data_IF_773347230160
#
_entry.id   IF_773347230160
#
_cell.length_a   1.000
_cell.length_b   1.000
_cell.length_c   1.000
_cell.angle_alpha   90.00
_cell.angle_beta   90.00
_cell.angle_gamma   90.00
#
_symmetry.space_group_name_H-M   'P 1'
#
loop_
_entity.id
_entity.type
_entity.pdbx_description
1 polymer ?
#
# COMPACT_ATOMS: atom_id res chain seq x y z
N UNK A 1 -3.80 0.30 -12.55
CA UNK A 1 -4.71 -1.28 -11.49
C UNK A 1 -4.31 -0.89 -10.37
N UNK A 2 -5.58 -1.75 -9.57
CA UNK A 2 -5.55 -2.32 -8.31
C UNK A 2 -5.10 -3.30 -8.34
N UNK A 3 -3.77 -3.69 -7.69
CA UNK A 3 -2.87 -5.03 -7.59
C UNK A 3 -2.97 -5.54 -6.46
N UNK A 4 -3.27 -6.91 -6.04
CA UNK A 4 -3.27 -7.45 -4.69
C UNK A 4 -1.85 -7.06 -4.44
N UNK A 5 -2.05 -6.90 -3.16
CA UNK A 5 -0.48 -6.58 -2.50
C UNK A 5 -0.50 -7.42 -1.38
N UNK A 6 -0.78 -8.43 -0.93
CA UNK A 6 -0.80 -9.73 -0.39
C UNK A 6 0.40 -10.61 -0.87
N UNK A 7 1.54 -9.90 -1.05
CA UNK A 7 2.86 -10.96 -1.57
C UNK A 7 3.41 -10.68 -0.54
N UNK A 8 4.56 -12.07 -0.23
CA UNK A 8 5.42 -12.42 0.52
C UNK A 8 5.58 -11.43 2.09
N UNK A 9 4.71 -10.85 2.13
CA UNK A 9 4.14 -10.80 3.56
C UNK A 9 3.82 -12.14 4.23
N UNK A 10 3.49 -12.27 6.19
CA UNK A 10 3.38 -13.12 7.00
C UNK A 10 1.64 -13.13 7.10
N UNK A 11 0.85 -14.50 6.99
CA UNK A 11 -0.55 -14.17 7.37
C UNK A 11 -0.30 -13.96 8.91
N UNK A 12 -1.36 -13.97 9.71
CA UNK A 12 -1.84 -13.30 11.03
C UNK A 12 -3.17 -13.84 11.24
N UNK A 13 -3.31 -14.66 12.28
CA UNK A 13 -4.51 -15.09 12.93
C UNK A 13 -4.53 -14.85 14.69
N UNK A 14 -6.03 -14.77 14.95
CA UNK A 14 -6.13 -14.99 16.27
C UNK A 14 -5.80 -16.61 17.12
N UNK A 15 -6.55 -17.57 16.18
CA UNK A 15 -6.53 -18.32 16.59
C UNK A 15 -6.99 -19.51 15.03
N UNK A 16 -7.00 -20.75 15.18
CA UNK A 16 -7.16 -21.61 14.01
C UNK A 16 -8.34 -22.74 14.51
N UNK A 17 -9.36 -22.41 13.65
CA UNK A 17 -10.06 -23.90 13.74
C UNK A 17 -9.47 -24.86 13.16
N UNK A 18 -9.52 -26.11 13.67
CA UNK A 18 -9.29 -27.49 13.21
C UNK A 18 -7.54 -27.46 12.36
N UNK A 19 -6.71 -26.83 12.93
CA UNK A 19 -5.18 -26.37 12.04
C UNK A 19 -4.32 -27.19 11.58
N UNK A 20 -5.13 -28.88 12.14
CA UNK A 20 -4.54 -30.22 11.34
C UNK A 20 -4.97 -30.41 10.31
N UNK A 21 -6.12 -29.62 9.49
CA UNK A 21 -6.77 -29.85 7.91
C UNK A 21 -5.59 -28.88 7.50
N UNK A 22 -4.78 -29.11 6.31
CA UNK A 22 -3.70 -28.96 5.33
C UNK A 22 -4.67 -27.26 5.00
N UNK A 23 -5.58 -27.70 4.31
CA UNK A 23 -6.66 -27.04 3.46
C UNK A 23 -7.53 -25.80 4.54
N UNK A 24 -7.08 -26.12 6.16
CA UNK A 24 -7.76 -25.06 6.86
C UNK A 24 -6.63 -24.26 7.52
N UNK A 25 -6.03 -23.90 7.22
CA UNK A 25 -4.53 -23.49 7.97
C UNK A 25 -4.63 -21.54 7.53
N UNK A 26 -4.39 -20.69 7.80
CA UNK A 26 -4.22 -19.15 8.24
C UNK A 26 -3.70 -18.90 6.60
N UNK A 27 -2.99 -19.37 6.30
CA UNK A 27 -2.08 -19.29 4.75
C UNK A 27 -3.17 -19.57 3.52
N UNK A 28 -3.84 -20.78 3.47
CA UNK A 28 -5.40 -20.75 2.80
C UNK A 28 -6.00 -19.07 2.37
N UNK A 29 -6.14 -18.38 2.97
CA UNK A 29 -6.71 -17.25 3.14
C UNK A 29 -5.81 -16.17 1.94
N UNK A 30 -4.76 -17.07 1.69
CA UNK A 30 -4.08 -15.49 0.68
C UNK A 30 -3.16 -16.87 -0.36
N UNK A 31 -3.38 -17.73 -0.69
CA UNK A 31 -3.22 -18.55 -1.58
C UNK A 31 -3.86 -18.73 -2.66
N UNK A 32 -5.24 -17.98 -3.09
CA UNK A 32 -5.87 -17.81 -4.55
C UNK A 32 -6.80 -19.04 -4.65
N UNK A 33 -6.96 -19.46 -3.91
CA UNK A 33 -7.90 -21.23 -3.93
C UNK A 33 -8.93 -20.72 -2.87
N UNK A 34 -10.20 -21.13 -3.77
CA UNK A 34 -11.55 -21.00 -2.83
C UNK A 34 -12.30 -22.40 -2.74
N UNK A 35 -11.19 -22.89 -2.69
CA UNK A 35 -11.28 -24.83 -2.34
C UNK A 35 -11.20 -24.62 -0.73
N UNK A 36 -9.89 -24.05 -0.50
CA UNK A 36 -8.91 -24.07 0.67
C UNK A 36 -9.89 -23.08 1.73
N UNK A 37 -9.72 -22.92 3.02
CA UNK A 37 -10.31 -22.11 3.96
C UNK A 37 -9.42 -21.82 5.40
N UNK A 38 -9.79 -21.09 6.16
CA UNK A 38 -9.15 -20.73 7.27
C UNK A 38 -10.73 -20.65 8.05
N UNK A 39 -10.60 -21.17 9.48
CA UNK A 39 -11.77 -21.12 10.55
C UNK A 39 -11.38 -20.35 11.70
N UNK A 40 -12.39 -19.19 11.84
CA UNK A 40 -12.02 -19.03 13.10
C UNK A 40 -12.96 -19.52 14.13
N UNK A 41 -12.44 -19.94 15.08
CA UNK A 41 -13.36 -20.46 16.17
C UNK A 41 -14.47 -19.55 16.78
N UNK A 42 -15.86 -19.68 16.58
CA UNK A 42 -16.67 -19.05 17.13
C UNK A 42 -17.51 -19.90 18.33
N UNK A 43 -17.99 -18.66 19.37
CA UNK A 43 -19.23 -19.27 20.09
C UNK A 43 -18.72 -19.32 21.46
N UNK A 44 -17.97 -18.69 22.30
CA UNK A 44 -17.63 -17.75 23.18
C UNK A 44 -17.45 -16.28 23.57
N UNK A 45 -16.65 -15.40 22.67
CA UNK A 45 -16.52 -14.39 22.31
C UNK A 45 -15.91 -14.30 21.29
N UNK A 46 -17.20 -13.35 19.73
CA UNK A 46 -16.19 -13.45 18.36
C UNK A 46 -15.77 -12.25 18.16
N UNK A 47 -15.72 -11.12 19.08
CA UNK A 47 -15.09 -9.89 19.26
C UNK A 47 -13.19 -10.38 19.57
N UNK A 48 -12.94 -11.93 19.10
CA UNK A 48 -11.60 -12.29 19.05
C UNK A 48 -11.10 -12.78 18.33
N UNK A 49 -12.15 -13.23 17.23
CA UNK A 49 -11.79 -14.11 15.96
C UNK A 49 -11.90 -13.45 14.92
N UNK A 50 -10.42 -12.79 14.46
CA UNK A 50 -9.56 -12.19 13.36
C UNK A 50 -8.62 -13.04 12.51
N UNK A 51 -8.57 -12.27 11.59
CA UNK A 51 -7.44 -13.02 10.32
C UNK A 51 -7.02 -11.41 9.41
N UNK A 52 -5.64 -11.80 8.81
CA UNK A 52 -5.10 -10.42 8.55
C UNK A 52 -3.42 -10.54 7.73
N UNK A 53 -3.41 -10.12 7.60
CA UNK A 53 -1.90 -9.95 6.94
C UNK A 53 -0.72 -9.25 7.51
N UNK A 54 0.30 -8.72 7.02
CA UNK A 54 1.70 -8.44 7.96
C UNK A 54 2.45 -8.30 6.61
N UNK A 55 2.59 -7.01 6.34
CA UNK A 55 3.34 -6.68 5.37
C UNK A 55 4.98 -5.87 5.79
N UNK A 56 5.52 -6.26 4.83
CA UNK A 56 7.33 -5.88 5.27
C UNK A 56 7.30 -4.67 5.27
N UNK A 57 6.11 -3.75 5.06
CA UNK A 57 6.66 -2.52 5.01
C UNK A 57 5.28 -1.80 5.72
N UNK A 58 4.85 -0.67 5.84
CA UNK A 58 3.76 0.49 6.10
C UNK A 58 3.18 0.21 4.71
N UNK A 59 2.17 -0.04 4.36
CA UNK A 59 1.00 -0.18 3.05
C UNK A 59 -0.12 0.02 3.89
N UNK A 60 -0.63 1.53 2.61
CA UNK A 60 -2.01 1.82 2.66
C UNK A 60 -3.16 0.90 1.61
N UNK A 61 -3.83 0.19 2.09
CA UNK A 61 -4.79 -0.63 2.17
C UNK A 61 -6.27 -0.08 1.42
N UNK A 62 -6.50 0.18 0.00
CA UNK A 62 -8.22 1.23 -0.31
C UNK A 62 -9.41 -0.11 -0.82
N UNK A 63 -8.93 -1.04 -0.90
CA UNK A 63 -10.08 -2.02 -1.23
C UNK A 63 -9.32 -3.65 -0.38
N UNK A 64 -10.47 -4.33 0.04
CA UNK A 64 -10.46 -5.71 0.47
C UNK A 64 -11.06 -6.35 -0.45
N UNK A 65 -11.37 -7.47 -1.04
CA UNK A 65 -11.79 -8.59 -1.35
C UNK A 65 -11.75 -9.85 -0.30
N UNK A 66 -12.75 -10.05 0.19
CA UNK A 66 -13.10 -11.11 1.35
C UNK A 66 -13.82 -11.93 0.72
N UNK A 67 -13.56 -13.36 0.61
CA UNK A 67 -14.40 -14.82 -0.03
C UNK A 67 -14.34 -15.45 1.96
N UNK A 68 -15.67 -15.60 1.88
CA UNK A 68 -16.15 -16.35 3.33
C UNK A 68 -17.14 -17.27 2.77
N UNK A 69 -17.82 -18.58 3.45
CA UNK A 69 -18.36 -19.31 3.13
C UNK A 69 -19.39 -18.50 3.04
N UNK A 70 -20.49 -19.31 1.85
CA UNK A 70 -21.70 -18.98 1.13
C UNK A 70 -22.90 -19.81 2.48
N UNK A 71 -22.21 -20.61 3.31
CA UNK A 71 -23.30 -21.27 4.18
C UNK A 71 -23.16 -19.88 5.41
N UNK A 72 -24.44 -20.06 5.65
CA UNK A 72 -25.10 -18.20 6.88
C UNK A 72 -24.30 -19.26 8.15
N UNK A 73 -24.64 -20.07 8.40
CA UNK A 73 -24.06 -20.96 9.46
C UNK A 73 -22.18 -21.12 9.51
N UNK A 74 -21.81 -20.51 8.65
CA UNK A 74 -20.15 -20.14 8.43
C UNK A 74 -19.66 -19.51 8.15
N UNK A 75 -20.21 -17.74 7.78
CA UNK A 75 -20.09 -16.70 7.70
C UNK A 75 -20.40 -15.77 8.92
N UNK A 76 -19.59 -14.91 8.51
CA UNK A 76 -20.10 -13.53 10.06
C UNK A 76 -20.51 -12.23 8.97
N UNK A 77 -21.53 -11.44 9.38
CA UNK A 77 -22.43 -10.45 9.09
C UNK A 77 -22.01 -8.81 9.20
N UNK A 78 -20.78 -8.88 10.44
CA UNK A 78 -20.54 -7.28 10.47
C UNK A 78 -18.31 -8.02 10.89
N UNK A 79 -17.56 -6.80 9.79
CA UNK A 79 -16.41 -7.08 10.21
C UNK A 79 -15.78 -5.66 10.87
N UNK A 80 -14.96 -6.11 11.26
CA UNK A 80 -14.33 -4.14 11.41
C UNK A 80 -12.99 -4.64 11.15
N UNK A 81 -12.57 -3.73 10.03
CA UNK A 81 -11.02 -3.52 9.32
C UNK A 81 -10.02 -2.72 10.55
N UNK A 82 -9.12 -2.92 10.86
CA UNK A 82 -8.47 -2.82 11.59
C UNK A 82 -7.08 -2.40 11.03
N UNK A 83 -6.10 -1.53 11.40
CA UNK A 83 -4.90 -1.42 10.84
C UNK A 83 -3.52 -1.22 12.38
N UNK A 84 -2.45 -1.75 12.31
CA UNK A 84 -1.18 -1.38 13.53
C UNK A 84 0.14 -1.63 12.81
N UNK A 85 0.39 -0.65 13.49
CA UNK A 85 2.07 -0.53 12.85
C UNK A 85 3.30 -1.27 14.45
N UNK A 86 2.45 -1.71 15.38
CA UNK A 86 3.27 -1.92 17.10
C UNK A 86 2.52 -2.94 17.40
N UNK A 87 1.34 -3.78 16.66
CA UNK A 87 0.80 -4.72 17.08
C UNK A 87 -0.17 -4.38 18.83
N UNK A 88 0.54 -3.43 19.52
CA UNK A 88 -0.34 -3.55 20.93
C UNK A 88 -1.54 -2.36 20.50
N UNK A 89 -1.46 -1.22 20.04
CA UNK A 89 -2.45 -0.37 19.12
C UNK A 89 -3.26 -0.62 17.97
N UNK A 90 -4.29 -1.04 17.73
CA UNK A 90 -5.10 -1.96 16.56
C UNK A 90 -6.13 -0.53 16.54
N UNK A 91 -5.86 0.56 15.52
CA UNK A 91 -7.10 1.48 15.18
C UNK A 91 -7.78 0.75 13.87
N UNK A 92 -9.65 0.96 14.43
CA UNK A 92 -10.09 0.58 13.33
C UNK A 92 -10.09 1.93 12.44
N UNK A 93 -10.06 1.23 10.92
CA UNK A 93 -10.58 1.86 9.87
C UNK A 93 -11.46 2.34 9.02
N UNK A 94 -12.62 1.36 9.08
CA UNK A 94 -13.78 1.09 8.90
C UNK A 94 -14.62 -0.17 9.32
N UNK A 95 -15.97 -0.90 9.46
CA UNK A 95 -16.67 -1.33 9.68
C UNK A 95 -17.59 -1.84 8.45
N UNK A 96 -17.82 -3.06 8.33
CA UNK A 96 -18.93 -3.41 7.29
C UNK A 96 -19.85 -4.15 7.36
N UNK A 97 -20.76 -4.33 6.58
CA UNK A 97 -22.18 -5.64 6.89
C UNK A 97 -21.35 -6.34 5.75
N UNK A 98 -21.11 -7.64 5.95
CA UNK A 98 -21.40 -8.63 5.14
C UNK A 98 -22.19 -9.14 4.90
N UNK A 99 -22.52 -10.24 3.44
CA UNK A 99 -22.94 -11.31 3.06
C UNK A 99 -22.09 -12.64 2.93
N UNK A 100 -22.82 -14.24 3.36
CA UNK A 100 -21.89 -14.94 2.58
C UNK A 100 -21.72 -15.21 1.56
N UNK A 101 -20.16 -15.69 0.95
CA UNK A 101 -19.53 -15.87 0.09
C UNK A 101 -18.86 -14.22 -0.64
N UNK A 102 -18.71 -13.96 -1.60
CA UNK A 102 -18.06 -12.56 -1.76
C UNK A 102 -18.76 -11.13 -1.47
N UNK A 103 -17.68 -10.44 -0.96
CA UNK A 103 -17.78 -9.17 -0.41
C UNK A 103 -17.12 -8.02 -1.13
N UNK A 104 -17.14 -7.07 -1.15
CA UNK A 104 -16.00 -6.07 -1.33
C UNK A 104 -15.88 -4.70 -0.83
N UNK A 105 -14.85 -4.34 0.00
CA UNK A 105 -15.15 -4.00 1.43
C UNK A 105 -14.07 -2.44 0.90
N UNK A 106 -15.02 -1.57 0.66
CA UNK A 106 -14.32 -0.15 -0.08
C UNK A 106 -13.61 0.52 0.85
N UNK A 107 -12.66 0.92 1.29
CA UNK A 107 -11.67 1.53 1.76
C UNK A 107 -10.68 3.15 1.27
N UNK A 108 -11.52 3.55 -0.04
CA UNK A 108 -10.64 4.29 -0.61
C UNK A 108 -10.56 5.56 0.27
N UNK A 109 -11.20 5.80 0.71
CA UNK A 109 -11.35 7.17 1.86
C UNK A 109 -9.93 6.68 3.09
N UNK A 110 -9.39 6.03 3.17
CA UNK A 110 -8.47 5.33 4.00
C UNK A 110 -7.10 6.14 3.29
N UNK A 111 -6.57 6.90 4.11
CA UNK A 111 -5.22 8.26 3.82
C UNK A 111 -4.07 7.10 4.83
N UNK A 112 -3.76 6.52 5.47
CA UNK A 112 -3.41 5.57 6.62
C UNK A 112 -2.49 4.33 6.41
N UNK A 113 -0.91 4.03 6.36
CA UNK A 113 -0.48 3.21 6.10
C UNK A 113 -0.16 2.61 7.00
N UNK A 114 -0.49 1.04 7.05
CA UNK A 114 0.13 0.20 8.04
C UNK A 114 0.95 -0.87 7.98
N UNK A 115 1.92 -1.88 9.11
CA UNK A 115 2.50 -2.55 8.50
C UNK A 115 1.24 -3.55 8.75
N UNK A 116 0.63 -3.64 9.76
CA UNK A 116 -0.65 -4.77 10.11
C UNK A 116 -2.10 -4.40 9.57
N UNK A 117 -2.79 -5.95 8.87
CA UNK A 117 -4.43 -5.24 8.76
C UNK A 117 -4.76 -6.28 9.55
N UNK A 118 -5.74 -6.33 10.14
CA UNK A 118 -6.65 -7.42 10.12
C UNK A 118 -8.49 -7.63 10.10
N UNK A 119 -8.91 -8.20 9.94
CA UNK A 119 -10.51 -8.56 9.72
C UNK A 119 -10.66 -9.05 10.72
N UNK A 120 -11.23 -8.18 12.28
CA UNK A 120 -12.09 -8.98 13.11
C UNK A 120 -13.37 -8.61 13.17
N UNK A 121 -14.28 -10.14 13.38
CA UNK A 121 -15.59 -10.35 13.26
C UNK A 121 -16.07 -9.89 14.48
N UNK A 122 -17.44 -8.95 14.15
CA UNK A 122 -18.40 -8.51 15.15
C UNK A 122 -19.68 -9.24 15.72
N UNK A 123 -19.87 -8.50 16.65
CA UNK A 123 -21.41 -9.73 17.23
C UNK A 123 -22.70 -9.26 17.30
N UNK A 124 -23.36 -8.40 16.10
CA UNK A 124 -24.73 -8.25 16.35
C UNK A 124 -25.82 -8.78 15.95
N UNK A 125 -25.43 -9.69 14.60
CA UNK A 125 -26.35 -10.66 14.59
C UNK A 125 -25.44 -11.90 13.57
N UNK A 126 -26.02 -13.00 13.87
CA UNK A 126 -25.96 -14.06 12.83
C UNK A 126 -24.90 -14.73 12.72
N UNK A 127 -24.59 -15.68 13.94
CA UNK A 127 -23.83 -15.87 14.38
C UNK A 127 -23.55 -17.28 13.81
N UNK A 128 -22.07 -17.59 13.15
CA UNK A 128 -21.78 -19.29 13.05
C UNK A 128 -21.71 -20.14 13.78
N UNK A 129 -22.77 -21.55 13.95
CA UNK A 129 -22.79 -22.22 14.85
C UNK A 129 -21.23 -22.83 14.91
N UNK A 130 -20.66 -22.90 14.82
CA UNK A 130 -18.96 -23.73 14.38
C UNK A 130 -18.16 -22.60 13.94
N UNK A 131 -17.72 -22.14 13.11
CA UNK A 131 -16.66 -21.20 13.03
C UNK A 131 -17.11 -20.57 11.67
N UNK A 132 -16.17 -18.95 11.71
CA UNK A 132 -16.14 -17.92 10.78
C UNK A 132 -15.40 -18.64 9.49
N UNK A 133 -15.98 -19.48 8.74
CA UNK A 133 -14.79 -19.68 7.56
C UNK A 133 -14.47 -18.86 6.62
N UNK A 134 -13.31 -18.05 6.31
CA UNK A 134 -12.83 -17.35 5.50
C UNK A 134 -12.24 -17.74 4.23
N UNK A 135 -12.58 -18.06 3.18
CA UNK A 135 -12.25 -18.67 1.85
C UNK A 135 -10.87 -18.41 1.46
N UNK A 136 -10.82 -16.73 1.61
CA UNK A 136 -10.02 -15.77 0.30
C UNK A 136 -9.95 -14.61 0.88
N UNK A 137 -8.85 -13.82 1.10
CA UNK A 137 -9.21 -12.37 1.54
C UNK A 137 -7.83 -11.98 0.22
N UNK A 138 -8.09 -10.77 -0.40
CA UNK A 138 -7.31 -9.96 -1.55
C UNK A 138 -6.84 -8.51 -1.12
N UNK A 139 -5.75 -7.70 -0.08
CA UNK A 139 -5.77 -6.34 -0.06
C UNK A 139 -5.09 -6.03 -1.17
N UNK A 140 -5.81 -4.81 -1.84
CA UNK A 140 -5.38 -3.82 -2.62
C UNK A 140 -5.41 -2.75 -2.55
N UNK A 141 -3.75 -2.17 -2.59
CA UNK A 141 -3.42 -0.76 -2.44
C UNK A 141 -3.38 0.28 -3.46
N UNK A 142 -3.50 1.65 -3.31
CA UNK A 142 -3.73 2.79 -4.38
C UNK A 142 -2.38 2.78 -4.35
N UNK A 143 -1.94 2.41 -6.02
CA UNK A 143 -0.69 2.53 -6.82
C UNK A 143 -1.15 4.07 -7.80
N UNK A 144 -1.82 4.98 -7.27
CA UNK A 144 -1.93 6.13 -7.84
C UNK A 144 -0.29 6.87 -7.76
N UNK A 145 0.56 7.38 -8.40
CA UNK A 145 1.20 7.88 -8.20
C UNK A 145 0.96 9.33 -8.59
N UNK A 146 1.34 10.07 -8.02
CA UNK A 146 1.21 11.88 -8.04
C UNK A 146 2.24 12.41 -8.52
N UNK A 147 1.58 13.81 -9.44
CA UNK A 147 2.91 14.87 -9.73
C UNK A 147 2.45 15.69 -9.38
N UNK A 148 3.20 17.01 -9.75
CA UNK A 148 2.83 18.19 -9.73
C UNK A 148 2.62 18.78 -10.74
N UNK A 149 1.66 19.89 -11.02
CA UNK A 149 1.36 20.83 -12.69
C UNK A 149 1.22 22.17 -12.18
N UNK A 150 2.15 22.56 -12.68
CA UNK A 150 2.50 24.32 -12.40
C UNK A 150 2.92 24.67 -13.70
N UNK A 151 2.44 25.90 -14.38
CA UNK A 151 2.85 26.99 -15.97
C UNK A 151 2.90 25.58 -16.68
N UNK A 152 2.00 24.99 -17.13
CA UNK A 152 2.11 23.47 -17.60
C UNK A 152 3.21 22.80 -17.86
N UNK A 153 4.06 22.70 -16.57
CA UNK A 153 4.95 21.81 -16.71
C UNK A 153 4.91 21.16 -15.49
N UNK A 154 5.29 19.67 -15.44
CA UNK A 154 5.03 18.46 -14.52
C UNK A 154 6.09 18.56 -13.67
N UNK A 155 6.16 18.17 -12.50
CA UNK A 155 7.32 18.21 -11.43
C UNK A 155 6.99 16.78 -10.96
N UNK A 156 7.93 16.28 -10.22
CA UNK A 156 7.82 15.35 -9.30
C UNK A 156 8.26 15.96 -7.92
N UNK A 157 7.73 15.29 -6.64
CA UNK A 157 7.42 15.66 -5.47
C UNK A 157 8.14 14.60 -4.42
N UNK A 158 9.00 13.64 -5.10
CA UNK A 158 9.26 12.30 -4.47
C UNK A 158 10.89 12.60 -3.83
N UNK A 159 10.71 13.06 -2.33
CA UNK A 159 11.52 13.38 -1.54
C UNK A 159 12.53 14.52 -2.41
N UNK A 160 12.05 15.62 -3.39
CA UNK A 160 12.96 16.23 -3.68
C UNK A 160 11.91 17.06 -4.90
N UNK A 161 12.07 18.61 -4.86
CA UNK A 161 11.53 19.21 -6.27
C UNK A 161 12.42 19.57 -7.54
N UNK A 162 11.81 18.66 -8.42
CA UNK A 162 11.93 18.36 -10.04
C UNK A 162 11.21 18.71 -10.88
N UNK A 163 11.82 19.82 -11.52
CA UNK A 163 10.66 19.58 -13.00
C UNK A 163 10.98 18.78 -14.43
N UNK A 164 10.44 17.94 -14.34
CA UNK A 164 10.34 16.85 -15.47
C UNK A 164 9.96 17.55 -16.88
N UNK A 165 9.24 19.06 -16.91
CA UNK A 165 8.81 19.38 -18.35
C UNK A 165 7.68 19.45 -18.60
N UNK A 166 7.09 19.53 -19.96
CA UNK A 166 5.96 18.86 -20.57
C UNK A 166 6.25 17.47 -21.42
N UNK A 167 5.52 16.87 -20.88
CA UNK A 167 5.54 15.59 -21.79
C UNK A 167 4.99 15.68 -23.12
N UNK A 168 5.57 15.49 -23.86
CA UNK A 168 5.10 14.87 -25.66
C UNK A 168 4.21 14.31 -25.88
N UNK A 169 3.49 13.28 -24.99
CA UNK A 169 2.22 12.74 -25.34
C UNK A 169 1.98 11.92 -23.90
N UNK A 170 0.86 11.30 -23.88
CA UNK A 170 0.36 10.38 -22.72
C UNK A 170 1.20 9.31 -22.42
N UNK A 171 1.81 8.50 -23.05
CA UNK A 171 2.86 7.84 -22.80
C UNK A 171 4.12 8.26 -22.59
N UNK A 172 4.47 8.60 -23.01
CA UNK A 172 5.52 9.78 -22.08
C UNK A 172 5.28 10.01 -20.60
N UNK A 173 3.81 10.53 -19.99
CA UNK A 173 3.37 11.21 -19.06
C UNK A 173 3.03 9.86 -18.60
N UNK A 174 2.48 9.18 -18.63
CA UNK A 174 2.68 7.62 -17.74
C UNK A 174 3.91 7.04 -17.16
N UNK A 175 4.78 7.06 -18.05
CA UNK A 175 6.38 6.62 -17.89
C UNK A 175 6.69 7.42 -16.71
N UNK A 176 6.63 8.82 -16.43
CA UNK A 176 6.59 9.74 -15.41
C UNK A 176 6.19 9.46 -14.16
N UNK A 177 4.76 9.19 -14.48
CA UNK A 177 4.20 8.70 -13.19
C UNK A 177 4.83 7.47 -13.01
N UNK A 178 5.09 6.90 -13.59
CA UNK A 178 5.90 4.99 -13.18
C UNK A 178 7.17 5.62 -12.45
N UNK A 179 8.36 6.47 -13.23
CA UNK A 179 9.80 6.43 -12.80
C UNK A 179 9.68 7.61 -11.57
N UNK A 180 9.26 9.09 -11.45
CA UNK A 180 8.77 10.10 -10.78
C UNK A 180 8.04 10.33 -10.31
N UNK A 181 6.78 9.60 -10.45
CA UNK A 181 5.63 9.86 -9.22
C UNK A 181 5.42 9.48 -8.02
N UNK A 182 5.05 10.18 -7.16
CA UNK A 182 5.11 9.96 -5.53
C UNK A 182 3.89 8.98 -5.43
N UNK A 183 3.31 8.30 -4.12
CA UNK A 183 2.62 7.79 -3.64
C UNK A 183 2.07 9.25 -2.54
N UNK A 184 2.61 9.56 -2.04
CA UNK A 184 2.61 10.68 -0.53
C UNK A 184 3.02 11.94 -0.68
N UNK A 185 1.64 12.44 -1.14
CA UNK A 185 1.20 13.87 -1.57
C UNK A 185 2.21 15.11 -0.43
N UNK A 186 2.00 14.42 0.95
CA UNK A 186 2.13 14.90 1.99
C UNK A 186 3.97 15.61 2.09
N UNK A 187 4.32 15.35 1.22
CA UNK A 187 6.02 15.41 1.54
C UNK A 187 5.51 16.91 0.74
N UNK A 188 4.82 17.70 0.29
CA UNK A 188 4.89 19.02 0.00
C UNK A 188 5.32 19.92 1.82
N UNK A 189 4.54 19.18 2.26
CA UNK A 189 4.33 19.95 3.46
C UNK A 189 5.77 19.20 4.42
N UNK A 190 6.19 18.70 4.29
CA UNK A 190 7.12 17.61 5.22
C UNK A 190 8.49 18.50 5.14
N UNK A 191 9.29 19.13 6.14
CA UNK A 191 10.68 19.25 6.10
C UNK A 191 11.35 18.34 5.77
N UNK A 192 12.13 18.48 4.65
CA UNK A 192 13.33 17.66 4.16
C UNK A 192 14.81 18.61 4.21
N UNK A 193 16.04 17.57 4.64
CA UNK A 193 16.87 18.45 5.15
C UNK A 193 17.57 17.45 3.92
N UNK A 194 17.71 16.61 3.21
CA UNK A 194 17.81 15.59 2.27
C UNK A 194 17.19 16.09 0.87
N UNK A 195 17.94 15.22 -0.57
CA UNK A 195 17.29 15.26 -1.95
C UNK A 195 17.70 13.64 -2.15
N UNK A 196 16.78 13.29 -2.62
CA UNK A 196 17.13 11.76 -3.84
C UNK A 196 16.89 12.30 -5.08
N UNK A 197 17.59 11.96 -5.82
CA UNK A 197 17.94 11.95 -7.19
C UNK A 197 17.86 10.41 -7.84
N UNK A 198 16.54 10.61 -8.86
CA UNK A 198 16.57 8.90 -9.14
C UNK A 198 17.54 9.05 -10.99
N UNK A 199 17.88 7.38 -10.61
CA UNK A 199 19.17 7.15 -11.99
C UNK A 199 18.75 5.86 -12.70
N UNK A 200 18.77 5.71 -13.64
CA UNK A 200 18.57 5.20 -14.43
C UNK A 200 20.00 3.96 -14.83
N UNK A 201 19.98 2.75 -15.17
CA UNK A 201 20.90 2.21 -15.80
C UNK A 201 20.74 1.95 -17.42
N UNK A 202 21.94 2.26 -17.97
CA UNK A 202 21.40 2.63 -19.41
C UNK A 202 22.16 0.72 -19.88
N UNK A 203 21.63 0.40 -20.26
CA UNK A 203 21.53 -1.35 -20.73
C UNK A 203 22.45 -1.07 -21.59
N UNK A 204 23.19 -0.74 -22.71
CA UNK A 204 24.12 -1.12 -23.24
C UNK A 204 25.79 -1.15 -22.79
N UNK A 205 25.80 0.08 -21.33
CA UNK A 205 26.91 -0.22 -20.65
C UNK A 205 27.08 -0.55 -19.24
N UNK A 206 25.67 -0.81 -18.74
CA UNK A 206 25.79 -1.34 -17.75
C UNK A 206 26.24 -0.09 -16.41
N UNK A 207 26.34 1.11 -16.76
CA UNK A 207 26.34 2.38 -16.18
C UNK A 207 24.94 2.76 -15.52
N UNK A 208 25.18 3.80 -14.50
CA UNK A 208 23.74 4.29 -13.80
C UNK A 208 23.74 5.17 -14.01
N UNK A 209 22.98 6.07 -14.48
CA UNK A 209 23.12 7.88 -14.93
C UNK A 209 21.86 8.56 -14.45
N UNK A 210 21.91 9.63 -13.99
CA UNK A 210 20.64 10.61 -13.74
C UNK A 210 20.23 11.81 -15.02
N UNK A 211 18.76 12.03 -14.77
CA UNK A 211 18.67 12.71 -16.24
C UNK A 211 18.91 14.46 -15.42
N UNK A 212 18.66 14.50 -14.06
CA UNK A 212 19.17 15.50 -13.67
C UNK A 212 20.42 16.05 -13.03
N UNK A 213 20.63 17.98 -13.29
CA UNK A 213 21.75 17.91 -12.85
C UNK A 213 21.70 17.91 -11.37
N UNK A 214 23.17 17.87 -10.63
CA UNK A 214 23.33 17.88 -9.34
C UNK A 214 24.05 19.27 -8.99
N UNK A 215 23.66 20.11 -8.45
CA UNK A 215 24.08 21.24 -7.74
C UNK A 215 24.95 21.33 -6.63
N UNK A 216 26.24 20.93 -6.89
CA UNK A 216 27.85 20.40 -5.82
C UNK A 216 27.59 21.33 -4.77
N UNK A 217 27.42 22.61 -4.96
CA UNK A 217 26.97 24.00 -3.85
C UNK A 217 26.29 24.20 -3.07
N UNK A 218 25.04 22.75 -3.31
CA UNK A 218 24.19 22.41 -2.17
C UNK A 218 24.26 21.27 -1.58
N UNK A 219 25.31 20.80 -1.42
CA UNK A 219 25.54 19.16 -0.75
C UNK A 219 26.28 19.53 -0.14
N UNK A 220 25.86 19.41 1.52
CA UNK A 220 26.09 19.89 2.88
C UNK A 220 27.00 18.71 3.78
N UNK A 221 26.83 17.65 3.18
CA UNK A 221 27.23 15.96 3.88
C UNK A 221 27.22 15.45 2.72
N UNK A 222 27.15 14.29 3.37
CA UNK A 222 27.26 12.86 3.15
C UNK A 222 26.59 12.38 1.86
N UNK A 223 27.28 11.85 0.89
CA UNK A 223 26.40 11.40 -0.97
C UNK A 223 25.89 9.86 -0.64
N UNK A 224 25.23 8.96 -0.68
CA UNK A 224 25.02 7.76 -0.75
C UNK A 224 24.04 7.39 -1.66
N UNK A 225 24.38 6.31 -2.34
CA UNK A 225 23.65 5.75 -3.08
C UNK A 225 22.74 4.67 -2.31
N UNK A 226 21.10 4.50 -2.73
CA UNK A 226 20.14 4.02 -2.15
C UNK A 226 19.19 2.78 -3.40
N UNK A 227 19.51 1.76 -3.04
CA UNK A 227 18.17 0.81 -3.81
C UNK A 227 17.22 0.53 -3.32
N UNK A 228 16.36 0.76 -4.14
CA UNK A 228 15.08 0.61 -3.24
C UNK A 228 14.45 -1.08 -3.81
N UNK A 229 14.48 -2.04 -2.69
CA UNK A 229 14.46 -3.47 -3.03
C UNK A 229 13.41 -3.72 -2.98
N UNK A 230 12.60 -3.41 -4.17
CA UNK A 230 11.40 -4.04 -4.58
C UNK A 230 10.66 -4.12 -6.10
N UNK A 231 10.98 -5.42 -6.44
CA UNK A 231 11.12 -6.12 -7.61
C UNK A 231 11.98 -5.58 -8.89
N UNK A 232 12.62 -6.38 -9.25
CA UNK A 232 13.44 -6.67 -10.70
C UNK A 232 13.59 -5.36 -11.84
N UNK A 233 13.63 -4.13 -11.28
CA UNK A 233 14.11 -2.99 -11.85
C UNK A 233 14.92 -2.10 -10.48
N UNK A 234 16.20 -2.57 -10.56
CA UNK A 234 16.60 -2.33 -9.12
C UNK A 234 16.83 -0.29 -9.13
N UNK A 235 15.53 0.37 -8.49
CA UNK A 235 15.56 1.85 -9.09
C UNK A 235 16.51 2.58 -8.08
N UNK A 236 17.64 2.68 -8.26
CA UNK A 236 18.60 3.30 -7.84
C UNK A 236 18.54 5.05 -7.68
N UNK A 237 19.01 5.41 -6.55
CA UNK A 237 18.64 7.16 -6.24
C UNK A 237 20.25 7.50 -5.48
N UNK A 238 20.58 8.74 -5.95
CA UNK A 238 21.53 9.34 -5.08
C UNK A 238 20.82 10.16 -3.86
N UNK A 239 21.40 10.32 -2.60
CA UNK A 239 21.07 10.67 -1.84
C UNK A 239 21.98 11.90 -1.49
N UNK A 240 21.46 13.16 -1.27
CA UNK A 240 22.58 14.11 -0.59
C UNK A 240 21.93 14.48 0.23
N UNK A 241 22.44 15.28 1.43
CA UNK A 241 22.16 15.87 2.41
C UNK A 241 22.16 17.85 2.40
N UNK A 242 21.75 17.99 2.53
CA UNK A 242 21.05 19.72 2.30
C UNK A 242 20.42 20.07 3.25
N UNK A 243 20.24 21.78 2.94
CA UNK A 243 19.59 22.57 3.85
C UNK A 243 18.69 22.81 3.99
N UNK A 244 17.36 22.34 5.18
CA UNK A 244 16.18 22.01 5.30
C UNK A 244 15.55 22.79 4.81
N UNK A 245 14.26 21.97 3.81
CA UNK A 245 13.38 23.14 3.26
C UNK A 245 12.09 21.95 2.60
N UNK A 246 10.80 22.96 2.70
CA UNK A 246 9.93 21.97 2.20
C UNK A 246 9.08 22.61 0.91
N UNK A 247 8.67 21.35 0.19
CA UNK A 247 8.35 21.58 -1.15
C UNK A 247 7.49 22.95 -1.68
N UNK A 248 6.40 23.05 -0.72
CA UNK A 248 5.67 23.99 -0.89
C UNK A 248 6.60 25.39 -1.10
N UNK A 249 7.53 25.64 -0.32
CA UNK A 249 8.01 26.92 -0.50
C UNK A 249 8.47 27.79 -1.87
N UNK A 250 8.49 26.09 -2.73
CA UNK A 250 8.78 26.43 -3.84
C UNK A 250 7.69 26.14 -5.09
N UNK A 251 5.98 26.10 -4.86
CA UNK A 251 5.15 26.45 -5.25
C UNK A 251 5.04 27.69 -5.75
N UNK A 252 3.99 27.93 -7.14
CA UNK A 252 3.79 29.04 -7.60
C UNK A 252 2.53 29.10 -7.23
N UNK A 253 2.02 30.24 -6.74
CA UNK A 253 0.26 30.44 -6.28
C UNK A 253 -0.60 29.74 -6.89
N UNK A 254 -0.62 29.04 -8.06
CA UNK A 254 -1.29 28.33 -9.22
C UNK A 254 -0.82 26.88 -9.12
N UNK A 255 -1.04 25.79 -8.54
CA UNK A 255 -0.37 24.58 -8.89
C UNK A 255 -1.23 23.39 -8.91
N UNK A 256 -1.52 22.87 -9.44
CA UNK A 256 -2.36 21.42 -9.60
C UNK A 256 -1.48 20.12 -9.07
N UNK A 257 -2.65 19.27 -8.34
CA UNK A 257 -1.97 17.79 -7.93
C UNK A 257 -2.29 17.10 -8.79
N UNK A 258 -1.82 16.32 -9.81
CA UNK A 258 -2.00 15.78 -10.56
C UNK A 258 -2.06 14.02 -10.30
N UNK A 259 -2.63 13.03 -10.85
CA UNK A 259 -2.89 11.69 -10.19
C UNK A 259 -2.83 10.92 -11.85
N UNK A 260 -1.88 9.69 -11.33
CA UNK A 260 -2.18 9.15 -12.67
C UNK A 260 -3.59 8.42 -13.00
N UNK A 261 -3.62 8.77 -14.46
CA UNK A 261 -5.35 8.17 -14.66
C UNK A 261 -5.39 6.44 -15.29
N UNK A 262 -5.67 6.22 -14.52
CA UNK A 262 -6.18 4.74 -14.65
C UNK A 262 -7.14 4.44 -15.62
N UNK A 263 -6.63 4.47 -16.82
CA UNK A 263 -7.38 3.94 -18.30
C UNK A 263 -7.62 2.13 -17.78
#
# INVERSE_FOLDING_TARGET
>A
MDKNLCVNGTVIASNDYQPSYPERKKECVFDGNLDTNWGGITGQTIDKSWIGYDFLKPTTIIKIKLHQSNNSNSSINIVSVQGSNDEIQWKEIKQFSLIPGLNILDLSTNNKAFNKYRLVAKTDVGIPTWAWLVKEIEMYGNLYKFLLKQNSNYYSIKNNFYKLGQPNDNAQLEQWYDKYGTKNVNTILEPLDFKDVPMSLEESTGIWKTDFELDANKILGNIKMIEESIKNEGNKTIRYECKQYKIYDKLDNEFGIMMADNK
#
